data_IF_260513704542
#
_entry.id   IF_260513704542
#
_cell.length_a   1.000
_cell.length_b   1.000
_cell.length_c   1.000
_cell.angle_alpha   90.00
_cell.angle_beta   90.00
_cell.angle_gamma   90.00
#
_symmetry.space_group_name_H-M   'P 1'
#
loop_
_entity.id
_entity.type
_entity.pdbx_description
1 polymer ?
#
# COMPACT_ATOMS: atom_id res chain seq x y z
N UNK A 1 17.21 -6.45 -5.93
CA UNK A 1 15.84 -6.90 -6.36
C UNK A 1 16.22 -7.39 -8.01
N UNK A 2 16.21 -8.62 -8.63
CA UNK A 2 16.17 -8.75 -10.25
C UNK A 2 14.89 -8.42 -11.12
N UNK A 3 14.94 -6.92 -11.32
CA UNK A 3 13.68 -6.56 -12.54
C UNK A 3 13.84 -7.44 -13.56
N UNK A 4 12.95 -7.74 -14.04
CA UNK A 4 12.71 -8.55 -15.48
C UNK A 4 12.91 -7.55 -16.39
N UNK A 5 13.74 -6.61 -17.24
CA UNK A 5 13.40 -5.79 -18.03
C UNK A 5 12.49 -4.71 -17.33
N UNK A 6 11.37 -4.21 -17.94
CA UNK A 6 10.52 -2.91 -17.10
C UNK A 6 9.63 -3.14 -16.65
N UNK A 7 9.40 -5.29 -15.72
CA UNK A 7 8.59 -5.75 -15.25
C UNK A 7 8.87 -6.02 -13.54
N UNK A 8 8.36 -5.26 -12.76
CA UNK A 8 8.81 -5.86 -10.77
C UNK A 8 8.28 -6.75 -10.81
N UNK A 9 7.01 -7.26 -11.34
CA UNK A 9 6.09 -8.47 -11.07
C UNK A 9 5.62 -9.22 -12.27
N UNK A 10 6.89 -10.06 -13.01
CA UNK A 10 6.37 -11.20 -13.99
C UNK A 10 5.22 -12.37 -13.60
N UNK A 11 4.84 -11.86 -14.92
CA UNK A 11 3.46 -13.33 -14.82
C UNK A 11 3.80 -14.80 -15.59
N UNK A 12 3.31 -15.12 -16.33
CA UNK A 12 3.21 -16.17 -16.71
C UNK A 12 4.23 -15.97 -18.09
N UNK A 13 4.27 -15.08 -18.37
CA UNK A 13 5.83 -14.38 -19.29
C UNK A 13 6.59 -13.08 -18.58
N UNK A 14 7.91 -13.27 -18.71
CA UNK A 14 8.90 -12.80 -17.71
C UNK A 14 9.06 -10.92 -18.39
N UNK A 15 8.27 -10.63 -19.63
CA UNK A 15 8.21 -9.39 -19.89
C UNK A 15 6.93 -9.03 -19.75
N UNK A 16 5.81 -9.64 -18.98
CA UNK A 16 4.18 -8.85 -19.14
C UNK A 16 4.37 -9.08 -17.64
N UNK A 17 3.61 -8.33 -17.23
CA UNK A 17 3.46 -7.71 -15.58
C UNK A 17 1.86 -9.28 -15.22
N UNK A 18 2.57 -9.51 -13.73
CA UNK A 18 1.06 -10.34 -13.39
C UNK A 18 -0.19 -9.99 -13.31
N UNK A 19 -1.01 -10.69 -13.89
CA UNK A 19 -2.69 -10.53 -14.01
C UNK A 19 -3.18 -10.19 -12.52
N UNK A 20 -4.47 -9.28 -12.30
CA UNK A 20 -5.21 -8.71 -11.24
C UNK A 20 -5.81 -10.21 -11.50
N UNK A 21 -6.09 -11.17 -12.20
CA UNK A 21 -6.54 -12.64 -11.66
C UNK A 21 -5.43 -13.41 -11.23
N UNK A 22 -4.09 -13.43 -11.97
CA UNK A 22 -3.10 -14.37 -10.81
C UNK A 22 -3.00 -13.68 -9.48
N UNK A 23 -2.95 -12.35 -8.67
CA UNK A 23 -2.39 -11.69 -8.46
C UNK A 23 -3.78 -12.08 -7.05
N UNK A 24 -5.14 -11.52 -7.43
CA UNK A 24 -6.05 -12.53 -6.48
C UNK A 24 -6.10 -14.43 -6.25
N UNK A 25 -5.61 -14.72 -7.27
CA UNK A 25 -5.70 -15.96 -6.89
C UNK A 25 -4.41 -16.57 -5.52
N UNK A 26 -3.88 -15.58 -6.16
CA UNK A 26 -2.40 -15.89 -4.64
C UNK A 26 -3.25 -15.30 -3.68
N UNK A 27 -3.43 -14.29 -3.55
CA UNK A 27 -3.45 -14.04 -2.47
C UNK A 27 -5.18 -15.12 -1.77
N UNK A 28 -6.01 -15.72 -2.73
CA UNK A 28 -6.56 -16.73 -1.92
C UNK A 28 -6.19 -17.85 -1.39
N UNK A 29 -4.82 -18.18 -1.88
CA UNK A 29 -4.33 -19.26 -1.20
C UNK A 29 -3.55 -18.84 0.09
N UNK A 30 -3.29 -17.76 0.13
CA UNK A 30 -2.35 -17.32 1.45
C UNK A 30 -3.22 -17.79 2.43
N UNK A 31 -4.62 -16.87 2.07
CA UNK A 31 -6.01 -16.89 2.98
C UNK A 31 -6.43 -17.92 3.64
N UNK A 32 -6.18 -18.63 2.92
CA UNK A 32 -6.59 -20.21 3.19
C UNK A 32 -5.90 -20.78 4.13
N UNK A 33 -4.37 -20.50 3.60
CA UNK A 33 -3.55 -20.88 5.32
C UNK A 33 -3.38 -20.59 6.36
N UNK A 34 -4.06 -18.82 6.58
CA UNK A 34 -4.19 -18.06 8.13
C UNK A 34 -5.09 -17.87 8.86
N UNK A 35 -5.25 -18.38 9.96
CA UNK A 35 -5.91 -18.48 11.05
C UNK A 35 -6.91 -16.77 10.69
N UNK A 36 -7.01 -16.39 10.18
CA UNK A 36 -7.61 -14.99 9.94
C UNK A 36 -8.77 -15.50 8.92
N UNK A 37 -9.82 -14.54 9.70
CA UNK A 37 -11.35 -14.64 9.29
C UNK A 37 -11.05 -13.35 8.37
N UNK A 38 -12.11 -13.96 7.20
CA UNK A 38 -12.82 -12.91 6.11
C UNK A 38 -11.73 -11.36 6.00
N UNK A 39 -10.81 -12.24 4.98
CA UNK A 39 -10.05 -10.51 5.03
C UNK A 39 -9.87 -10.57 2.91
N UNK A 40 -9.28 -9.21 2.19
CA UNK A 40 -9.11 -8.53 1.02
C UNK A 40 -7.62 -7.79 0.50
N UNK A 41 -7.07 -8.13 -0.33
CA UNK A 41 -6.10 -7.48 -0.69
C UNK A 41 -6.39 -5.66 -0.43
N UNK A 42 -7.41 -5.33 -0.75
CA UNK A 42 -8.31 -4.04 -0.25
C UNK A 42 -7.75 -3.85 1.31
N UNK A 43 -7.74 -4.63 2.31
CA UNK A 43 -7.80 -4.23 3.54
C UNK A 43 -6.27 -4.21 3.65
N UNK A 44 -5.36 -4.66 2.68
CA UNK A 44 -3.94 -4.10 3.31
C UNK A 44 -3.94 -2.11 3.26
N UNK A 45 -4.55 -2.13 2.45
CA UNK A 45 -4.16 -0.40 2.02
C UNK A 45 -5.57 0.07 3.42
N UNK A 46 -6.43 0.09 3.60
CA UNK A 46 -7.65 0.32 5.03
C UNK A 46 -6.27 0.55 6.38
N UNK A 47 -5.69 -0.89 6.01
CA UNK A 47 -4.82 -1.33 7.28
C UNK A 47 -3.61 0.13 7.65
N UNK A 48 -3.22 -0.07 6.20
CA UNK A 48 -2.32 1.39 6.69
C UNK A 48 -2.81 2.68 6.65
N UNK A 49 -4.16 2.97 5.86
CA UNK A 49 -4.49 4.33 6.28
C UNK A 49 -4.87 4.64 8.02
N UNK A 50 -5.24 3.05 8.59
CA UNK A 50 -5.62 3.55 10.13
C UNK A 50 -4.29 3.84 10.49
N UNK A 51 -3.67 2.79 10.27
CA UNK A 51 -2.00 2.63 11.41
C UNK A 51 -1.31 3.81 10.97
N UNK A 52 -0.78 4.59 9.49
CA UNK A 52 -0.32 5.67 9.58
C UNK A 52 -1.31 6.74 10.30
N UNK A 53 -2.81 6.52 10.32
CA UNK A 53 -3.21 7.47 11.19
C UNK A 53 -3.28 7.76 12.84
N UNK A 54 -2.97 6.34 13.08
CA UNK A 54 -2.34 6.08 14.47
C UNK A 54 -1.10 6.56 15.18
N UNK A 55 0.07 6.76 13.98
CA UNK A 55 1.43 6.82 14.62
C UNK A 55 1.47 8.61 13.92
N UNK A 56 0.23 8.63 13.79
CA UNK A 56 -0.13 10.47 14.13
C UNK A 56 0.44 11.34 12.41
N UNK A 57 0.18 10.46 11.04
CA UNK A 57 0.74 10.91 9.95
C UNK A 57 -0.64 11.66 9.11
N UNK A 58 -0.52 12.91 9.21
CA UNK A 58 -1.69 13.93 8.84
C UNK A 58 -2.38 13.28 7.46
N UNK A 59 -3.93 13.42 7.95
CA UNK A 59 -4.84 12.94 7.21
C UNK A 59 -4.50 12.99 5.38
N UNK A 60 -4.35 14.47 5.47
CA UNK A 60 -3.85 14.95 3.71
C UNK A 60 -2.58 14.19 3.19
N UNK A 61 -1.88 13.70 3.79
CA UNK A 61 0.06 13.01 4.02
C UNK A 61 -0.79 11.04 3.70
N UNK A 62 -1.74 10.33 4.71
CA UNK A 62 -2.31 9.51 3.95
C UNK A 62 -3.15 9.20 2.85
N UNK A 63 -3.99 10.34 2.57
CA UNK A 63 -4.64 10.38 1.40
C UNK A 63 -3.48 10.57 0.04
N UNK A 64 -2.50 11.32 0.31
CA UNK A 64 -1.49 11.21 -0.85
C UNK A 64 -0.62 9.94 -0.97
N UNK A 65 -0.13 9.39 0.22
CA UNK A 65 0.16 7.84 0.24
C UNK A 65 -0.43 6.85 -0.26
N UNK A 66 -1.87 6.87 -0.26
CA UNK A 66 -3.03 6.43 -0.71
C UNK A 66 -3.09 6.72 -2.45
N UNK A 67 -2.24 7.50 -2.84
CA UNK A 67 -2.57 7.79 -4.38
C UNK A 67 -4.36 8.50 -4.39
N UNK A 68 -4.70 8.97 -3.53
CA UNK A 68 -6.09 9.62 -3.47
C UNK A 68 -5.68 10.96 -3.75
N UNK A 69 -6.71 11.66 -4.99
CA UNK A 69 -6.65 13.20 -4.97
C UNK A 69 -7.80 14.08 -3.76
N UNK A 70 -7.06 14.86 -3.18
CA UNK A 70 -7.34 15.87 -2.24
C UNK A 70 -8.77 16.31 -2.99
N UNK A 71 -10.27 16.21 -2.19
CA UNK A 71 -11.04 17.13 -2.60
C UNK A 71 -11.31 18.38 -2.13
N UNK A 72 -12.37 18.92 -2.78
CA UNK A 72 -12.81 20.17 -2.25
C UNK A 72 -11.75 21.51 -2.25
N UNK A 73 -12.00 22.30 -1.06
CA UNK A 73 -11.41 23.73 -0.99
C UNK A 73 -9.33 23.20 -1.07
N UNK A 74 -9.40 21.69 -0.68
CA UNK A 74 -7.68 21.75 -0.13
C UNK A 74 -7.20 21.29 -1.51
N UNK A 75 -7.56 20.58 -2.61
CA UNK A 75 -7.04 20.63 -3.78
C UNK A 75 -7.24 21.85 -4.62
N UNK A 76 -8.03 22.90 -4.11
CA UNK A 76 -7.71 24.08 -4.64
C UNK A 76 -6.07 24.97 -4.91
N UNK A 77 -6.42 24.91 -3.35
CA UNK A 77 -4.94 25.51 -3.20
C UNK A 77 -4.16 24.79 -2.64
N UNK A 78 -3.81 23.54 -2.21
CA UNK A 78 -2.41 22.75 -1.95
C UNK A 78 -2.46 21.68 -2.98
N UNK A 79 -1.30 21.91 -3.95
CA UNK A 79 -0.39 21.32 -5.10
C UNK A 79 0.50 20.75 -4.28
N UNK A 80 0.88 20.37 -3.58
CA UNK A 80 1.99 20.25 -2.89
C UNK A 80 2.12 18.93 -3.11
N UNK A 81 3.12 17.79 -3.52
CA UNK A 81 2.88 15.80 -3.35
C UNK A 81 2.86 16.02 -2.19
N UNK A 82 3.76 16.52 -0.94
CA UNK A 82 4.28 16.13 0.28
C UNK A 82 5.02 14.58 -0.22
N UNK A 83 5.82 14.58 -1.16
CA UNK A 83 6.77 13.50 -1.18
C UNK A 83 7.14 13.09 -0.12
N UNK A 84 8.18 14.09 0.80
CA UNK A 84 9.21 14.23 2.03
C UNK A 84 7.90 13.61 3.03
N UNK A 85 7.22 14.04 3.55
CA UNK A 85 6.18 13.78 4.40
C UNK A 85 5.45 12.16 4.12
N UNK A 86 5.25 11.83 3.03
CA UNK A 86 5.00 10.40 2.42
C UNK A 86 5.97 9.38 3.07
N UNK A 87 7.19 9.68 2.19
CA UNK A 87 8.35 8.59 2.66
C UNK A 87 8.25 8.53 4.26
N UNK A 88 8.19 9.74 4.75
CA UNK A 88 8.63 9.53 6.64
C UNK A 88 6.89 8.67 7.24
N UNK A 89 6.06 8.88 6.56
CA UNK A 89 4.87 8.08 6.70
C UNK A 89 4.74 6.64 6.76
N UNK A 90 5.61 6.37 5.31
CA UNK A 90 5.82 5.16 5.30
C UNK A 90 6.71 4.31 6.20
N UNK A 91 8.15 5.10 6.22
CA UNK A 91 8.98 5.02 7.33
C UNK A 91 8.58 4.12 8.99
N UNK A 92 7.72 4.94 9.36
CA UNK A 92 7.04 5.05 10.93
C UNK A 92 5.94 3.81 10.40
N UNK A 93 5.51 3.87 9.35
CA UNK A 93 4.06 2.05 9.43
C UNK A 93 5.01 1.11 9.07
N UNK A 94 6.71 1.15 8.70
CA UNK A 94 6.97 0.23 7.98
C UNK A 94 7.72 -0.33 9.84
N UNK A 95 8.12 0.76 10.29
CA UNK A 95 8.98 0.71 11.56
C UNK A 95 8.03 -0.65 12.55
N UNK A 96 6.53 0.24 12.45
CA UNK A 96 5.56 -0.45 13.23
C UNK A 96 5.40 -1.83 12.80
N UNK A 97 5.44 -2.40 11.74
CA UNK A 97 5.27 -3.39 11.17
C UNK A 97 6.36 -4.47 11.32
N UNK A 98 7.50 -4.28 11.74
CA UNK A 98 8.14 -4.62 12.20
C UNK A 98 8.55 -5.24 13.43
N UNK A 99 7.73 -4.05 14.30
CA UNK A 99 7.81 -4.41 15.43
C UNK A 99 6.75 -5.72 16.27
N UNK A 100 6.17 -6.12 15.04
CA UNK A 100 5.12 -7.15 15.14
C UNK A 100 6.02 -8.34 14.44
N UNK A 101 7.27 -8.23 13.94
CA UNK A 101 8.11 -9.42 13.65
C UNK A 101 8.98 -10.01 14.41
N UNK A 102 9.32 -9.19 15.60
CA UNK A 102 10.45 -9.57 16.74
C UNK A 102 9.30 -10.81 17.62
#
# INVERSE_FOLDING_TARGET
MATYDDVLFPGGDLDKPITIAAANRYIRRIRDGLPIEDWRTHDFRRSLSTGASELGVMPHVVEKMLGHKLGGVLAVYNKHDWLKDQLEGYELYAEKLDSYLK
#
